data_IF_125893324057
#
_entry.id   IF_125893324057
#
_cell.length_a   1.000
_cell.length_b   1.000
_cell.length_c   1.000
_cell.angle_alpha   90.00
_cell.angle_beta   90.00
_cell.angle_gamma   90.00
#
_symmetry.space_group_name_H-M   'P 1'
#
loop_
_entity.id
_entity.type
_entity.pdbx_description
1 polymer ?
#
# COMPACT_ATOMS: atom_id res chain seq x y z
N UNK A 1 23.93 -18.78 -10.95
CA UNK A 1 22.11 -18.32 -10.64
C UNK A 1 21.67 -18.07 -11.74
N UNK A 2 20.32 -18.92 -12.15
CA UNK A 2 19.97 -18.52 -13.43
C UNK A 2 18.41 -17.95 -13.08
N UNK A 3 17.97 -17.15 -13.73
CA UNK A 3 16.37 -16.67 -13.31
C UNK A 3 15.41 -17.67 -14.03
N UNK A 4 14.59 -18.48 -13.52
CA UNK A 4 13.67 -19.24 -13.80
C UNK A 4 12.76 -18.68 -14.43
N UNK A 5 12.01 -17.51 -13.98
CA UNK A 5 10.48 -16.70 -13.97
C UNK A 5 10.85 -15.20 -13.93
N UNK A 6 11.55 -14.84 -15.03
CA UNK A 6 11.69 -13.42 -15.16
C UNK A 6 10.41 -12.25 -15.79
N UNK A 7 9.69 -13.44 -16.49
CA UNK A 7 8.49 -12.92 -16.91
C UNK A 7 7.15 -12.78 -16.40
N UNK A 8 6.82 -13.23 -15.33
CA UNK A 8 5.70 -13.21 -14.11
C UNK A 8 6.16 -12.95 -13.08
N UNK A 9 6.43 -11.89 -12.73
CA UNK A 9 6.81 -11.65 -11.37
C UNK A 9 5.44 -11.56 -10.56
N UNK A 10 5.11 -12.87 -9.07
CA UNK A 10 4.11 -11.83 -8.36
C UNK A 10 4.09 -10.77 -8.02
N UNK A 11 3.21 -9.86 -7.91
CA UNK A 11 3.31 -9.17 -7.09
C UNK A 11 2.98 -9.23 -5.79
N UNK A 12 3.08 -8.16 -4.92
CA UNK A 12 3.63 -8.12 -3.38
C UNK A 12 2.85 -6.75 -2.97
N UNK A 13 2.09 -7.04 -1.97
CA UNK A 13 1.53 -5.61 -2.06
C UNK A 13 2.88 -5.40 -0.65
N UNK A 14 2.20 -3.98 0.36
CA UNK A 14 3.45 -3.32 1.35
C UNK A 14 3.26 -4.25 2.36
N UNK A 15 2.09 -4.61 3.32
CA UNK A 15 1.36 -5.10 4.14
C UNK A 15 1.88 -6.59 3.99
N UNK A 16 2.09 -7.50 2.45
CA UNK A 16 2.35 -8.87 2.17
C UNK A 16 3.77 -8.50 2.90
N UNK A 17 4.86 -7.62 2.46
CA UNK A 17 6.26 -7.55 2.56
C UNK A 17 6.17 -7.24 4.30
N UNK A 18 5.51 -6.68 4.51
CA UNK A 18 6.07 -6.14 5.96
C UNK A 18 5.10 -7.64 7.26
N UNK A 19 4.59 -8.05 6.85
CA UNK A 19 4.55 -9.57 7.25
C UNK A 19 5.60 -10.81 7.14
N UNK A 20 5.69 -10.57 5.80
CA UNK A 20 6.67 -11.48 5.87
C UNK A 20 8.55 -10.72 6.81
N UNK A 21 8.68 -9.62 6.84
CA UNK A 21 9.89 -9.10 7.49
C UNK A 21 9.52 -9.44 9.37
N UNK A 22 8.52 -9.24 9.61
CA UNK A 22 8.04 -9.56 10.61
C UNK A 22 8.69 -10.60 11.14
N UNK A 23 8.08 -11.58 10.66
CA UNK A 23 8.44 -13.38 10.45
C UNK A 23 9.78 -13.58 10.50
N UNK A 24 10.62 -12.88 9.21
CA UNK A 24 11.69 -13.51 9.10
C UNK A 24 12.61 -12.68 10.00
N UNK A 25 12.77 -11.65 10.95
CA UNK A 25 13.32 -11.01 11.96
C UNK A 25 14.24 -11.66 12.75
N UNK A 26 14.00 -13.10 12.74
CA UNK A 26 14.42 -14.08 14.29
C UNK A 26 15.30 -14.90 12.86
N UNK A 27 15.73 -15.19 12.02
CA UNK A 27 16.42 -16.18 11.24
C UNK A 27 18.01 -15.48 10.24
N UNK A 28 17.80 -14.10 10.08
CA UNK A 28 18.83 -14.15 9.08
C UNK A 28 20.25 -13.38 9.83
N UNK A 29 21.00 -13.12 10.39
CA UNK A 29 21.97 -11.99 10.95
C UNK A 29 22.83 -11.37 10.01
N UNK A 30 23.07 -11.66 8.62
CA UNK A 30 23.37 -10.87 7.12
C UNK A 30 22.56 -9.89 7.08
N UNK A 31 21.05 -9.92 7.05
CA UNK A 31 20.22 -9.14 6.40
C UNK A 31 19.58 -8.10 7.55
N UNK A 32 19.81 -8.00 8.63
CA UNK A 32 19.03 -7.08 9.70
C UNK A 32 19.23 -5.69 9.18
N UNK A 33 20.66 -5.07 8.78
CA UNK A 33 20.26 -3.69 8.45
C UNK A 33 19.09 -3.85 6.90
N UNK A 34 18.73 -4.31 6.23
CA UNK A 34 18.08 -4.48 5.43
C UNK A 34 16.69 -4.57 5.77
N UNK A 35 16.03 -5.43 6.48
CA UNK A 35 14.66 -5.82 7.21
C UNK A 35 14.54 -4.93 7.89
N UNK A 36 15.55 -4.33 9.04
CA UNK A 36 15.37 -3.47 10.00
C UNK A 36 14.86 -2.25 9.11
N UNK A 37 15.84 -1.49 7.91
CA UNK A 37 15.26 -0.21 7.41
C UNK A 37 14.15 -0.55 6.25
N UNK A 38 14.01 -1.24 5.85
CA UNK A 38 12.61 -1.63 4.58
C UNK A 38 11.31 -1.93 5.87
N UNK A 39 11.20 -2.36 7.04
CA UNK A 39 10.33 -2.49 8.32
C UNK A 39 10.60 -1.23 8.63
N UNK A 40 11.41 -0.38 8.70
CA UNK A 40 11.23 1.04 9.43
C UNK A 40 11.03 1.74 7.88
N UNK A 41 10.70 1.72 6.90
CA UNK A 41 10.05 2.39 5.85
C UNK A 41 8.73 2.31 5.65
N UNK A 42 8.41 0.62 5.88
CA UNK A 42 7.37 0.46 5.43
C UNK A 42 6.00 0.76 6.94
N UNK A 43 6.35 1.14 7.88
CA UNK A 43 5.57 1.78 9.00
C UNK A 43 5.66 3.21 9.15
N UNK A 44 7.09 4.25 8.21
CA UNK A 44 6.61 5.26 8.79
C UNK A 44 6.60 5.99 7.09
N UNK A 45 6.57 5.56 6.03
CA UNK A 45 6.45 6.34 4.91
C UNK A 45 5.32 5.58 4.39
N UNK A 46 4.59 4.71 4.71
CA UNK A 46 3.35 3.88 4.10
C UNK A 46 2.18 3.59 4.46
N UNK A 47 1.07 3.46 4.65
CA UNK A 47 -0.18 3.67 5.18
C UNK A 47 -0.11 1.72 5.78
N UNK A 48 0.65 1.20 5.20
CA UNK A 48 0.78 -0.67 5.15
C UNK A 48 0.54 -0.97 6.41
N UNK A 49 1.34 -0.39 7.83
CA UNK A 49 0.93 -0.60 8.96
C UNK A 49 -0.81 -0.90 9.52
N UNK A 50 -1.01 0.00 8.80
CA UNK A 50 -2.88 0.24 9.37
C UNK A 50 -3.56 -0.49 8.43
N UNK A 51 -2.69 -1.45 7.74
CA UNK A 51 -3.99 -1.74 7.08
C UNK A 51 -4.21 -3.88 7.49
N UNK A 52 -4.94 -4.10 7.29
CA UNK A 52 -5.50 -5.87 7.87
C UNK A 52 -5.91 -6.52 6.36
N UNK A 53 -5.28 -7.85 6.27
CA UNK A 53 -5.39 -8.70 5.14
C UNK A 53 -6.62 -8.95 4.75
N UNK A 54 -8.01 -9.35 5.84
CA UNK A 54 -9.09 -8.53 5.32
C UNK A 54 -9.58 -7.92 4.64
N UNK A 55 -9.49 -6.54 4.72
CA UNK A 55 -9.57 -5.40 3.83
C UNK A 55 -8.92 -5.19 2.50
N UNK A 56 -8.18 -5.19 2.84
CA UNK A 56 -6.96 -5.94 1.32
C UNK A 56 -8.34 -6.65 0.38
N UNK A 57 -8.19 -7.77 0.94
CA UNK A 57 -9.16 -8.76 0.33
C UNK A 57 -10.77 -8.21 0.20
N UNK A 58 -11.29 -7.31 0.79
CA UNK A 58 -12.63 -6.97 0.60
C UNK A 58 -12.47 -5.76 -0.17
N UNK A 59 -11.52 -5.20 -0.31
CA UNK A 59 -11.28 -3.58 -1.40
C UNK A 59 -10.97 -4.68 -2.92
N UNK A 60 -10.20 -5.43 -3.24
CA UNK A 60 -9.72 -5.93 -3.94
C UNK A 60 -11.15 -7.08 -4.91
N UNK A 61 -12.35 -7.16 -4.06
CA UNK A 61 -13.13 -7.83 -4.72
C UNK A 61 -14.31 -6.34 -5.15
N UNK A 62 -14.42 -5.29 -4.10
CA UNK A 62 -15.23 -4.72 -4.64
C UNK A 62 -14.71 -3.53 -5.88
N UNK A 63 -13.64 -3.45 -6.20
CA UNK A 63 -12.77 -2.66 -7.36
C UNK A 63 -12.77 -3.18 -8.56
N UNK A 64 -12.94 -4.24 -8.92
CA UNK A 64 -13.72 -5.38 -9.90
C UNK A 64 -14.40 -4.94 -10.81
N UNK A 65 -15.02 -4.40 -10.57
CA UNK A 65 -16.13 -3.76 -11.23
C UNK A 65 -15.39 -2.60 -12.47
N UNK A 66 -14.26 -1.48 -12.01
CA UNK A 66 -13.50 -0.60 -12.75
C UNK A 66 -12.53 -1.29 -13.49
N UNK A 67 -12.52 -2.00 -13.74
CA UNK A 67 -11.70 -2.85 -14.91
C UNK A 67 -10.19 -2.03 -14.64
N UNK A 68 -9.34 -2.15 -13.66
CA UNK A 68 -8.15 -2.08 -12.99
C UNK A 68 -7.39 -3.04 -13.56
N UNK A 69 -5.79 -2.59 -13.75
CA UNK A 69 -4.90 -3.64 -13.94
C UNK A 69 -4.40 -3.62 -12.58
N UNK A 70 -3.85 -5.00 -12.18
CA UNK A 70 -3.10 -5.81 -10.76
C UNK A 70 -2.13 -4.51 -10.22
N UNK A 71 -1.50 -4.03 -11.07
CA UNK A 71 -0.46 -2.81 -10.62
C UNK A 71 -1.02 -1.46 -9.88
N UNK A 72 -2.44 -1.13 -10.88
CA UNK A 72 -3.17 -0.28 -10.50
C UNK A 72 -3.52 -0.15 -8.83
N UNK A 73 -4.45 -1.51 -8.82
CA UNK A 73 -5.01 -2.01 -7.79
C UNK A 73 -3.75 -2.11 -6.38
N UNK A 74 -2.50 -2.44 -6.56
CA UNK A 74 -1.17 -2.45 -5.96
C UNK A 74 -1.37 -1.29 -5.67
N UNK A 75 -1.44 -0.42 -6.43
CA UNK A 75 -0.86 0.88 -6.14
C UNK A 75 -1.51 1.44 -5.09
N UNK A 76 -3.57 1.25 -5.51
CA UNK A 76 -3.96 2.05 -4.73
C UNK A 76 -4.06 1.35 -3.43
N UNK A 77 -4.07 0.14 -2.99
CA UNK A 77 -3.71 -0.33 -2.02
C UNK A 77 -2.68 0.19 -1.24
N UNK A 78 -1.26 -0.06 -1.60
CA UNK A 78 -0.21 0.45 -1.62
C UNK A 78 -0.01 2.12 -0.71
N UNK A 79 -0.79 2.99 -1.71
CA UNK A 79 -0.59 4.80 -1.21
C UNK A 79 -1.81 4.61 -0.41
N UNK A 80 -3.12 4.14 -0.37
CA UNK A 80 -4.42 4.54 -0.32
C UNK A 80 -4.71 6.20 -0.40
N UNK A 81 -4.80 6.52 -1.84
CA UNK A 81 -5.88 7.74 -1.76
C UNK A 81 -6.65 8.34 -1.43
N UNK A 82 -6.01 9.83 -1.05
CA UNK A 82 -6.81 10.53 -0.21
C UNK A 82 -7.87 11.65 -1.21
N UNK A 83 -7.26 12.02 -2.51
CA UNK A 83 -7.44 13.18 -3.67
C UNK A 83 -7.98 12.16 -4.61
N UNK A 84 -8.44 13.13 -5.41
CA UNK A 84 -8.52 12.75 -6.80
C UNK A 84 -7.15 13.10 -7.89
N UNK A 85 -6.18 14.07 -7.28
CA UNK A 85 -5.02 14.34 -7.86
C UNK A 85 -3.97 13.11 -7.64
N UNK A 86 -4.23 12.70 -6.44
CA UNK A 86 -3.29 11.59 -5.97
C UNK A 86 -3.69 10.15 -7.29
N UNK A 87 -5.05 10.12 -7.06
CA UNK A 87 -6.06 9.18 -7.77
C UNK A 87 -5.11 8.74 -9.72
N UNK A 88 -5.28 10.25 -10.07
CA UNK A 88 -4.75 10.71 -11.27
C UNK A 88 -3.27 10.34 -11.67
N UNK A 89 -2.42 10.31 -10.65
CA UNK A 89 -1.02 10.22 -10.57
C UNK A 89 -0.98 8.10 -10.42
N UNK A 90 -1.74 7.74 -9.57
CA UNK A 90 -1.80 6.47 -9.31
C UNK A 90 -1.99 5.65 -11.13
N UNK A 91 -3.14 5.89 -11.16
CA UNK A 91 -3.78 5.20 -12.57
C UNK A 91 -3.10 6.08 -13.81
N UNK A 92 -2.47 5.28 -14.66
CA UNK A 92 -2.54 6.03 -16.09
C UNK A 92 -3.57 6.31 -17.14
N UNK A 93 -4.08 7.06 -17.67
CA UNK A 93 -4.92 7.54 -18.50
C UNK A 93 -6.40 7.93 -17.69
N UNK A 94 -6.12 7.93 -16.39
CA UNK A 94 -7.71 8.33 -16.05
C UNK A 94 -8.69 8.54 -16.38
N UNK A 95 -8.39 10.02 -16.90
CA UNK A 95 -9.52 10.75 -17.43
C UNK A 95 -10.03 10.02 -19.40
N UNK A 96 -9.49 9.43 -19.45
CA UNK A 96 -9.66 8.73 -20.89
C UNK A 96 -10.50 7.51 -20.44
N UNK A 97 -10.48 6.46 -19.35
CA UNK A 97 -10.57 5.27 -18.55
C UNK A 97 -11.89 5.38 -18.01
N UNK A 98 -12.13 6.34 -16.69
CA UNK A 98 -12.82 6.70 -15.57
C UNK A 98 -13.28 8.13 -15.79
N UNK A 99 -15.04 8.19 -15.36
CA UNK A 99 -15.84 9.13 -15.28
C UNK A 99 -14.93 9.55 -13.80
N UNK A 100 -15.24 10.94 -13.92
CA UNK A 100 -15.26 11.70 -12.68
C UNK A 100 -15.96 11.07 -11.67
N UNK A 101 -17.05 10.72 -11.42
CA UNK A 101 -18.10 10.00 -10.78
C UNK A 101 -17.46 8.44 -10.31
N UNK A 102 -16.90 8.12 -11.31
CA UNK A 102 -16.29 6.60 -11.10
C UNK A 102 -14.70 7.13 -10.00
N UNK A 103 -13.78 8.05 -10.84
CA UNK A 103 -13.05 8.16 -9.42
C UNK A 103 -13.75 8.95 -8.35
N UNK A 104 -14.44 8.84 -8.12
CA UNK A 104 -15.10 9.09 -6.76
C UNK A 104 -15.37 8.23 -5.81
N UNK A 105 -16.30 7.32 -6.25
CA UNK A 105 -16.63 6.23 -6.32
C UNK A 105 -15.65 5.64 -5.58
N UNK A 106 -14.24 5.34 -6.36
CA UNK A 106 -13.40 4.85 -6.13
C UNK A 106 -12.55 5.37 -4.54
N UNK A 107 -12.57 6.79 -4.43
CA UNK A 107 -12.22 7.51 -3.46
C UNK A 107 -13.12 6.84 -1.94
N UNK A 108 -14.69 6.69 -2.32
CA UNK A 108 -15.26 6.22 -1.00
C UNK A 108 -14.97 5.00 -0.94
N UNK A 109 -14.74 4.08 -1.67
CA UNK A 109 -14.07 2.36 -1.49
C UNK A 109 -13.13 2.52 -0.56
N UNK A 110 -11.86 3.23 -0.93
CA UNK A 110 -10.59 3.57 -0.29
C UNK A 110 -10.99 3.98 1.16
N UNK A 111 -11.58 5.30 1.15
CA UNK A 111 -11.81 6.07 2.33
C UNK A 111 -12.96 4.45 3.18
N UNK A 112 -13.47 3.65 2.63
CA UNK A 112 -14.51 2.66 3.35
C UNK A 112 -13.80 1.77 3.95
N UNK A 113 -12.69 1.37 2.90
CA UNK A 113 -11.82 -0.01 3.40
C UNK A 113 -10.50 -0.28 3.69
N UNK A 114 -10.11 1.38 3.87
CA UNK A 114 -8.71 1.75 4.44
C UNK A 114 -9.25 3.33 5.41
N UNK A 115 -9.86 3.59 6.21
CA UNK A 115 -9.98 4.76 6.94
C UNK A 115 -8.65 5.18 7.39
N UNK A 116 -8.45 4.03 8.42
CA UNK A 116 -6.45 4.57 8.88
C UNK A 116 -5.75 4.65 8.04
N UNK A 117 -5.63 4.08 6.78
CA UNK A 117 -4.67 3.92 5.62
C UNK A 117 -4.55 5.36 5.07
N UNK A 118 -5.93 5.60 5.03
CA UNK A 118 -6.22 7.17 4.47
C UNK A 118 -5.30 8.20 5.24
N UNK A 119 -5.94 8.08 6.73
CA UNK A 119 -5.11 9.67 7.48
C UNK A 119 -3.59 9.41 7.63
N UNK A 120 -3.03 8.17 7.41
CA UNK A 120 -1.89 7.85 7.69
C UNK A 120 -1.44 8.16 5.77
N UNK A 121 -1.62 7.58 5.21
CA UNK A 121 -1.46 8.66 3.78
C UNK A 121 -1.11 10.12 3.81
N UNK A 122 -2.51 11.00 4.39
CA UNK A 122 -2.83 12.68 4.22
C UNK A 122 -1.39 13.19 5.18
N UNK A 123 -1.35 12.41 6.29
CA UNK A 123 -0.31 12.61 7.54
C UNK A 123 1.04 12.82 6.96
N UNK A 124 1.62 11.44 5.96
CA UNK A 124 2.77 11.82 4.92
C UNK A 124 2.75 12.29 3.81
N UNK A 125 1.86 12.58 3.39
CA UNK A 125 1.87 14.02 1.58
C UNK A 125 2.30 15.18 2.92
N UNK A 126 1.45 15.38 3.88
CA UNK A 126 1.96 16.88 4.37
C UNK A 126 3.19 17.09 4.87
N UNK A 127 3.80 15.72 5.90
CA UNK A 127 4.68 15.99 6.71
C UNK A 127 6.04 15.06 6.03
N UNK A 128 5.97 14.56 5.10
CA UNK A 128 6.61 13.31 4.88
C UNK A 128 7.29 12.45 5.31
N UNK A 129 6.34 12.29 6.80
CA UNK A 129 6.83 10.81 7.69
C UNK A 129 5.66 10.84 8.60
N UNK A 130 4.95 9.96 8.93
CA UNK A 130 4.36 9.10 10.28
C UNK A 130 5.24 9.08 10.80
N UNK A 131 5.02 9.45 12.38
CA UNK A 131 5.96 9.30 13.53
C UNK A 131 5.02 8.46 14.45
N UNK A 132 5.33 7.29 14.33
CA UNK A 132 4.83 6.78 15.51
C UNK A 132 6.13 7.00 16.55
N UNK A 133 5.04 7.60 17.29
CA UNK A 133 6.11 7.77 18.87
C UNK A 133 5.91 6.32 19.32
N UNK A 134 6.94 5.05 18.98
CA UNK A 134 6.97 4.31 20.11
C UNK A 134 7.40 4.81 21.23
N UNK A 135 6.59 5.00 22.42
CA UNK A 135 7.21 4.77 23.63
C UNK A 135 8.00 3.90 23.69
N UNK A 136 9.28 4.36 24.44
CA UNK A 136 10.51 3.36 24.86
C UNK A 136 9.90 3.27 26.01
N UNK A 137 8.78 2.62 26.34
CA UNK A 137 8.84 1.79 27.74
C UNK A 137 9.97 0.69 27.62
N UNK A 138 11.45 1.39 28.24
CA UNK A 138 12.61 0.99 28.86
C UNK A 138 11.80 0.91 30.31
#
# INVERSE_FOLDING_TARGET
MELIDSQNPRLLTNIEVLKLIKESKKKVRRQQTLLYTCGKYLNSKTPSSKQSESEVQAFAEAIKPFNLTKAEILMLINHCPSSQVELSVLISDLDSRLSNSQADEILQLVEKHFPEGVAASQTINSTGTFEEVTEETA
#
